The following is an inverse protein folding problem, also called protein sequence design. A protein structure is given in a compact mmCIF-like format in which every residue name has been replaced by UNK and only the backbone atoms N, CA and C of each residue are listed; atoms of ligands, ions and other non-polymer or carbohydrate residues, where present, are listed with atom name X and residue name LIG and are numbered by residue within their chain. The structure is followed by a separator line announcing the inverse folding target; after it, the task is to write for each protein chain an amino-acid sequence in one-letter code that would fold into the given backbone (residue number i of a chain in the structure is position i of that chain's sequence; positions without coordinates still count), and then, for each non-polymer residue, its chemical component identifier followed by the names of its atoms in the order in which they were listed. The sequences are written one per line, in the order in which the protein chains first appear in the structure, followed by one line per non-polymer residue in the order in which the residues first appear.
data_IF_697546200805
#
_entry.id   IF_697546200805
#
_cell.length_a   1.000
_cell.length_b   1.000
_cell.length_c   1.000
_cell.angle_alpha   90.00
_cell.angle_beta   90.00
_cell.angle_gamma   90.00
#
_symmetry.space_group_name_H-M   'P 1'
#
loop_
_entity.id
_entity.type
_entity.pdbx_description
1 polymer ?
#
# COMPACT_ATOMS: atom_id res chain seq x y z
N UNK A 1 -7.16 -26.89 -18.08
CA UNK A 1 -6.26 -25.53 -17.84
C UNK A 1 -7.00 -25.03 -16.67
N UNK A 2 -8.15 -24.15 -16.49
CA UNK A 2 -8.92 -23.67 -15.88
C UNK A 2 -9.13 -24.59 -14.50
N UNK A 3 -9.82 -25.71 -14.70
CA UNK A 3 -9.60 -26.72 -13.46
C UNK A 3 -8.58 -27.02 -12.86
N UNK A 4 -7.28 -27.02 -13.55
CA UNK A 4 -5.84 -27.43 -12.46
C UNK A 4 -6.02 -26.58 -11.78
N UNK A 5 -5.84 -25.04 -12.34
CA UNK A 5 -5.51 -24.20 -11.38
C UNK A 5 -6.52 -23.92 -10.08
N UNK A 6 -8.11 -24.37 -10.39
CA UNK A 6 -8.59 -24.22 -9.23
C UNK A 6 -8.93 -25.37 -7.91
N UNK A 7 -8.40 -26.34 -8.46
CA UNK A 7 -7.51 -27.77 -7.96
C UNK A 7 -6.50 -27.47 -7.06
N UNK A 8 -5.24 -26.98 -7.87
CA UNK A 8 -3.85 -26.14 -7.35
C UNK A 8 -4.73 -25.01 -6.04
N UNK A 9 -5.50 -24.27 -6.48
CA UNK A 9 -5.78 -23.35 -5.07
C UNK A 9 -6.83 -23.93 -4.32
N UNK A 10 -7.17 -24.86 -4.29
CA UNK A 10 -7.97 -25.42 -3.45
C UNK A 10 -7.19 -26.18 -2.57
N UNK A 11 -6.22 -26.84 -2.97
CA UNK A 11 -5.39 -28.07 -1.88
C UNK A 11 -4.40 -27.11 -1.60
N UNK A 12 -3.76 -25.89 -2.23
CA UNK A 12 -3.28 -25.03 -1.40
C UNK A 12 -3.74 -24.24 -0.04
N UNK A 13 -5.37 -23.99 -0.21
CA UNK A 13 -6.07 -23.42 0.93
C UNK A 13 -6.23 -24.89 2.10
N UNK A 14 -6.33 -25.78 1.79
CA UNK A 14 -6.20 -26.95 2.54
C UNK A 14 -5.51 -27.24 3.16
N UNK A 15 -4.12 -27.02 2.31
CA UNK A 15 -3.12 -27.53 2.93
C UNK A 15 -2.81 -26.16 4.61
N UNK A 16 -2.64 -24.58 3.86
CA UNK A 16 -2.83 -24.00 4.75
C UNK A 16 -3.62 -24.27 6.15
N UNK A 17 -4.90 -24.34 5.50
CA UNK A 17 -5.60 -24.38 7.15
C UNK A 17 -5.77 -25.81 8.04
N UNK A 18 -4.80 -27.05 6.95
CA UNK A 18 -4.92 -28.04 7.74
C UNK A 18 -3.61 -28.57 8.73
N UNK A 19 -2.47 -28.15 8.06
CA UNK A 19 -1.16 -27.78 8.72
C UNK A 19 -1.07 -26.83 9.77
N UNK A 20 -1.24 -27.04 10.90
CA UNK A 20 -0.95 -26.04 12.03
C UNK A 20 0.26 -26.89 12.18
N UNK A 21 1.44 -25.82 11.97
CA UNK A 21 2.97 -26.09 12.28
C UNK A 21 3.18 -26.15 13.69
N UNK A 22 3.63 -26.97 14.51
CA UNK A 22 3.89 -27.25 16.06
C UNK A 22 4.20 -26.02 16.53
N UNK A 23 3.61 -25.28 17.29
CA UNK A 23 4.09 -24.47 18.07
C UNK A 23 5.06 -24.79 18.86
N UNK A 24 6.51 -23.72 18.75
CA UNK A 24 7.41 -24.04 19.36
C UNK A 24 7.13 -23.44 20.78
N UNK A 25 7.03 -25.02 21.73
CA UNK A 25 7.02 -24.78 23.34
C UNK A 25 8.20 -24.03 23.64
N UNK A 26 8.33 -22.33 24.07
CA UNK A 26 9.24 -21.89 24.62
C UNK A 26 9.00 -21.49 25.91
N UNK A 27 10.14 -22.10 26.65
CA UNK A 27 9.80 -21.84 28.53
C UNK A 27 9.45 -20.33 28.29
N UNK A 28 9.76 -19.16 27.73
CA UNK A 28 9.39 -17.72 27.58
C UNK A 28 8.73 -17.46 26.22
N UNK A 29 7.75 -16.12 26.98
CA UNK A 29 7.10 -15.02 25.98
C UNK A 29 8.12 -14.60 25.08
N UNK A 30 7.77 -15.25 23.79
CA UNK A 30 8.61 -13.81 22.83
C UNK A 30 8.45 -12.50 22.65
N UNK A 31 7.23 -12.08 22.79
CA UNK A 31 6.49 -10.94 23.25
C UNK A 31 7.48 -10.56 23.91
N UNK A 32 7.89 -10.70 25.14
CA UNK A 32 8.29 -10.00 26.53
C UNK A 32 9.95 -10.24 26.23
N UNK A 33 10.60 -11.21 25.76
CA UNK A 33 11.93 -10.84 25.06
C UNK A 33 12.11 -9.93 24.06
N UNK A 34 11.33 -9.89 23.37
CA UNK A 34 11.54 -9.07 22.19
C UNK A 34 10.93 -7.54 22.27
N UNK A 35 10.12 -7.50 23.50
CA UNK A 35 9.87 -6.31 23.81
C UNK A 35 10.80 -5.59 24.30
N UNK A 36 11.31 -6.17 25.42
CA UNK A 36 12.90 -6.30 26.43
C UNK A 36 13.90 -5.98 25.58
N UNK A 37 14.44 -6.60 24.61
CA UNK A 37 14.93 -6.30 23.42
C UNK A 37 15.40 -5.01 22.54
N UNK A 38 14.07 -4.56 22.03
CA UNK A 38 13.28 -3.56 20.95
C UNK A 38 13.09 -1.98 21.63
N UNK A 39 12.73 -2.67 23.00
CA UNK A 39 12.45 -1.11 23.82
C UNK A 39 10.89 -0.20 22.92
N UNK A 40 10.54 -1.09 22.00
CA UNK A 40 9.40 -0.47 21.42
C UNK A 40 7.76 -1.36 21.69
N UNK A 41 6.66 -0.95 22.22
CA UNK A 41 5.97 -1.47 22.28
C UNK A 41 5.33 -2.57 21.27
N UNK A 42 5.32 -1.71 20.25
CA UNK A 42 5.05 -2.46 18.94
C UNK A 42 5.93 -3.60 18.43
N UNK A 43 5.74 -4.38 19.03
CA UNK A 43 6.63 -5.69 18.89
C UNK A 43 7.18 -5.94 17.33
N UNK A 44 5.74 -6.08 16.49
CA UNK A 44 6.24 -6.57 15.21
C UNK A 44 6.75 -5.31 14.41
N UNK A 45 6.58 -4.29 14.50
CA UNK A 45 7.74 -2.48 14.12
C UNK A 45 9.22 -3.03 14.78
N UNK A 46 9.20 -3.36 15.84
CA UNK A 46 10.33 -3.23 16.92
C UNK A 46 10.93 -4.48 15.57
N UNK A 47 10.79 -5.80 15.64
CA UNK A 47 11.32 -7.20 15.13
C UNK A 47 11.67 -6.63 13.32
N UNK A 48 10.54 -6.03 12.89
CA UNK A 48 10.91 -5.39 11.26
C UNK A 48 11.54 -4.58 10.82
N UNK A 49 12.02 -3.45 12.14
CA UNK A 49 12.93 -2.63 12.03
C UNK A 49 14.14 -2.88 12.39
N UNK A 50 14.47 -3.63 13.57
CA UNK A 50 16.06 -3.81 14.07
C UNK A 50 16.45 -5.31 13.48
N UNK A 51 15.61 -6.13 13.12
CA UNK A 51 16.17 -7.58 13.22
C UNK A 51 15.44 -7.85 11.76
N UNK A 52 14.96 -7.14 10.91
CA UNK A 52 14.41 -7.67 9.20
C UNK A 52 14.70 -6.91 8.60
N UNK A 53 15.35 -5.33 8.59
CA UNK A 53 15.63 -4.29 8.05
C UNK A 53 15.61 -4.30 6.45
N UNK A 54 16.43 -5.77 6.47
CA UNK A 54 16.47 -5.55 5.26
C UNK A 54 15.18 -6.38 3.85
N UNK A 55 14.47 -7.21 4.69
CA UNK A 55 12.99 -7.33 4.15
C UNK A 55 12.14 -6.58 3.89
N UNK A 56 12.15 -5.11 4.59
CA UNK A 56 11.55 -3.52 4.54
C UNK A 56 11.76 -3.05 3.67
N UNK A 57 13.44 -2.99 3.39
CA UNK A 57 14.15 -2.30 2.45
C UNK A 57 14.10 -3.75 0.89
N UNK A 58 14.21 -3.98 0.75
CA UNK A 58 13.85 -5.15 -0.36
C UNK A 58 12.50 -4.87 -1.07
N UNK A 59 10.92 -5.40 0.42
CA UNK A 59 10.02 -4.41 -0.31
C UNK A 59 9.59 -3.36 -1.03
N UNK A 60 10.50 -2.50 0.01
CA UNK A 60 11.01 -0.94 -0.96
C UNK A 60 10.95 -1.00 -2.65
N UNK A 61 12.03 -1.73 -2.57
CA UNK A 61 12.82 -1.67 -3.82
C UNK A 61 11.97 -2.56 -4.57
N UNK A 62 11.05 -3.65 -4.17
CA UNK A 62 10.34 -4.37 -5.49
C UNK A 62 8.88 -3.73 -5.56
N UNK A 63 8.76 -2.65 -4.71
CA UNK A 63 7.27 -1.56 -5.05
C UNK A 63 8.05 -0.67 -6.06
N UNK A 64 9.06 -0.32 -5.91
CA UNK A 64 9.75 0.95 -6.90
C UNK A 64 10.12 0.52 -7.97
N UNK A 65 10.28 -0.97 -8.20
CA UNK A 65 10.76 -1.60 -9.72
C UNK A 65 8.89 -2.04 -10.75
N UNK A 66 8.09 -2.58 -9.53
CA UNK A 66 6.81 -2.45 -9.84
C UNK A 66 6.28 -1.14 -10.53
N UNK A 67 6.55 0.03 -9.99
CA UNK A 67 5.72 1.65 -10.02
C UNK A 67 6.62 1.34 -11.55
N UNK A 68 7.96 1.02 -11.62
CA UNK A 68 9.01 1.27 -12.64
C UNK A 68 8.34 0.52 -14.15
N UNK A 69 8.26 -0.59 -13.95
CA UNK A 69 7.67 -1.66 -14.74
C UNK A 69 6.24 -1.51 -15.27
N UNK A 70 5.19 -0.95 -14.32
CA UNK A 70 3.88 -0.41 -14.60
C UNK A 70 4.36 0.53 -15.67
N UNK A 71 4.28 1.52 -15.14
CA UNK A 71 5.15 2.86 -16.27
C UNK A 71 5.82 2.39 -17.46
N UNK A 72 6.61 1.78 -17.43
CA UNK A 72 7.45 1.36 -18.76
C UNK A 72 6.42 0.34 -19.67
N UNK A 73 5.23 -0.16 -19.31
CA UNK A 73 4.67 -1.09 -20.05
C UNK A 73 3.43 -0.03 -20.94
N UNK A 74 3.18 1.07 -19.89
CA UNK A 74 2.02 2.17 -20.12
C UNK A 74 2.38 3.20 -21.00
N UNK A 75 4.06 3.52 -21.02
CA UNK A 75 4.70 4.18 -21.54
C UNK A 75 3.99 4.43 -22.71
N UNK A 76 3.33 3.59 -24.02
CA UNK A 76 3.01 4.01 -25.40
C UNK A 76 1.78 4.26 -25.71
N UNK A 77 0.67 3.47 -24.43
CA UNK A 77 -0.68 3.68 -23.96
C UNK A 77 -0.95 4.88 -24.44
N UNK A 78 -2.03 4.79 -25.43
CA UNK A 78 -2.87 5.66 -25.60
C UNK A 78 -3.62 6.11 -24.71
N UNK A 79 -3.99 7.82 -24.15
CA UNK A 79 -4.86 7.27 -22.99
C UNK A 79 -6.37 7.40 -23.16
N UNK A 80 -6.95 6.66 -22.65
CA UNK A 80 -8.50 6.61 -22.71
C UNK A 80 -9.04 8.36 -23.38
N UNK A 81 -9.72 7.92 -24.27
CA UNK A 81 -10.68 9.36 -24.44
C UNK A 81 -11.66 9.91 -23.68
N UNK A 82 -12.37 8.71 -22.81
CA UNK A 82 -13.30 9.08 -21.96
C UNK A 82 -12.62 8.60 -20.64
N UNK A 83 -12.36 9.26 -19.73
CA UNK A 83 -12.48 9.61 -18.25
C UNK A 83 -13.34 9.62 -17.39
N UNK A 84 -14.16 8.10 -16.83
CA UNK A 84 -15.14 8.51 -16.15
C UNK A 84 -14.98 8.99 -14.70
N UNK A 85 -15.26 10.03 -14.29
CA UNK A 85 -15.40 11.03 -12.82
C UNK A 85 -16.62 11.10 -12.54
N UNK A 86 -16.54 11.75 -11.08
CA UNK A 86 -17.40 11.99 -10.76
C UNK A 86 -18.18 13.22 -10.50
N UNK A 87 -19.37 13.22 -11.35
CA UNK A 87 -20.38 14.20 -11.68
C UNK A 87 -21.37 14.84 -10.81
N UNK A 88 -21.55 14.50 -9.83
CA UNK A 88 -22.34 14.56 -8.89
C UNK A 88 -21.60 15.17 -7.82
N UNK A 89 -22.60 16.30 -6.37
CA UNK A 89 -21.45 17.36 -5.78
C UNK A 89 -21.68 16.03 -4.45
N UNK A 90 -22.03 15.22 -4.11
CA UNK A 90 -21.56 14.58 -3.11
C UNK A 90 -20.75 13.36 -2.90
N UNK A 91 -20.74 12.98 -4.08
CA UNK A 91 -19.12 11.88 -4.62
C UNK A 91 -18.53 12.68 -4.63
N UNK A 92 -18.38 13.99 -5.01
CA UNK A 92 -17.26 15.23 -5.00
C UNK A 92 -16.77 15.33 -3.12
N UNK A 93 -17.50 15.71 -2.37
CA UNK A 93 -17.51 16.16 -1.56
C UNK A 93 -17.42 14.62 -0.60
N UNK A 94 -17.63 13.56 -0.29
CA UNK A 94 -17.34 12.29 0.08
C UNK A 94 -15.92 11.76 -0.25
N UNK A 95 -15.52 12.02 -1.59
CA UNK A 95 -14.15 11.73 -2.08
C UNK A 95 -13.42 12.80 -1.12
N UNK A 96 -13.63 14.20 -1.08
CA UNK A 96 -12.22 14.65 -0.81
C UNK A 96 -12.63 14.66 0.80
N UNK A 97 -13.46 14.33 1.41
CA UNK A 97 -13.32 14.16 2.98
C UNK A 97 -12.69 12.69 2.98
N UNK A 98 -13.26 11.90 2.21
CA UNK A 98 -12.59 10.58 2.70
C UNK A 98 -10.92 10.60 2.65
N UNK A 99 -10.21 11.47 1.35
CA UNK A 99 -9.41 11.57 1.06
C UNK A 99 -8.26 12.39 2.11
N UNK A 100 -9.19 13.44 2.54
CA UNK A 100 -8.48 14.22 3.84
C UNK A 100 -8.41 13.26 4.98
N UNK A 101 -9.18 12.32 5.27
CA UNK A 101 -9.10 11.59 6.17
C UNK A 101 -8.24 10.28 6.37
N UNK A 102 -8.55 9.78 5.06
CA UNK A 102 -7.26 8.89 4.36
C UNK A 102 -5.66 9.67 5.00
N UNK A 103 -5.63 10.66 4.22
CA UNK A 103 -4.24 11.32 4.49
C UNK A 103 -4.13 11.85 6.45
N UNK A 104 -4.83 11.95 6.76
CA UNK A 104 -4.96 12.35 8.22
C UNK A 104 -4.15 10.90 9.22
N UNK A 105 -5.26 9.56 8.65
CA UNK A 105 -4.92 8.31 9.10
C UNK A 105 -3.52 7.78 8.68
N UNK A 106 -3.06 8.07 7.70
CA UNK A 106 -1.89 7.87 7.19
C UNK A 106 -0.48 8.41 7.63
N UNK A 107 -0.85 9.55 8.30
CA UNK A 107 0.34 10.55 8.87
C UNK A 107 0.13 9.92 9.97
N UNK A 108 -0.59 9.50 10.83
CA UNK A 108 -1.36 9.31 12.47
C UNK A 108 -0.09 7.70 12.22
N UNK A 109 -0.46 6.83 11.70
CA UNK A 109 0.16 5.24 11.24
C UNK A 109 1.39 5.62 11.41
N UNK A 110 2.10 6.16 10.26
CA UNK A 110 3.49 6.77 10.23
C UNK A 110 4.42 6.94 11.22
N UNK A 111 3.55 8.05 11.87
CA UNK A 111 4.38 8.44 13.35
C UNK A 111 4.14 7.80 14.68
N UNK A 112 3.05 7.10 14.71
CA UNK A 112 2.62 6.61 15.84
C UNK A 112 2.81 4.93 15.81
N UNK A 113 3.55 4.51 14.74
CA UNK A 113 3.69 2.67 14.33
C UNK A 113 4.50 2.28 15.79
N UNK A 114 4.91 2.50 16.07
CA UNK A 114 6.16 2.14 17.18
C UNK A 114 5.02 2.24 18.51
N UNK A 115 4.02 2.45 18.55
CA UNK A 115 3.17 2.69 19.87
C UNK A 115 1.93 1.83 19.65
N UNK A 116 1.38 1.76 18.58
CA UNK A 116 0.33 1.63 18.07
C UNK A 116 0.28 0.25 16.47
N UNK A 117 -0.39 -0.75 16.64
CA UNK A 117 -0.82 -1.78 15.41
C UNK A 117 -0.61 -0.63 14.55
N UNK A 118 0.50 -1.13 13.14
CA UNK A 118 0.47 -0.43 11.94
C UNK A 118 2.03 0.06 11.86
N UNK A 119 1.72 0.79 10.72
CA UNK A 119 3.80 1.20 9.98
C UNK A 119 3.70 1.98 9.12
N UNK A 120 5.01 1.93 8.69
CA UNK A 120 4.81 2.29 7.23
C UNK A 120 4.26 1.98 6.24
N UNK A 121 4.14 0.64 5.84
CA UNK A 121 3.60 0.00 4.81
C UNK A 121 1.88 0.23 5.00
N UNK A 122 1.06 0.42 6.01
CA UNK A 122 -0.11 0.90 6.03
C UNK A 122 -0.72 2.53 6.15
N UNK A 123 0.37 2.91 7.09
CA UNK A 123 0.59 4.01 6.43
C UNK A 123 0.84 5.23 4.77
N UNK A 124 1.72 3.63 3.99
CA UNK A 124 1.69 4.19 2.99
C UNK A 124 0.48 3.80 1.87
N UNK A 125 -0.54 3.04 2.16
CA UNK A 125 -2.08 2.18 1.62
C UNK A 125 -2.94 3.40 1.79
N UNK A 126 -2.48 4.13 3.42
CA UNK A 126 -3.52 5.08 3.42
C UNK A 126 -3.28 6.64 2.61
N UNK A 127 -1.88 6.56 2.82
CA UNK A 127 -1.59 8.23 1.87
C UNK A 127 -2.22 7.63 0.04
N UNK A 128 -1.60 6.49 -0.41
CA UNK A 128 -2.56 6.34 -1.51
C UNK A 128 -3.97 6.43 -1.92
N UNK A 129 -4.18 5.87 -0.84
CA UNK A 129 -5.87 6.42 -0.98
C UNK A 129 -5.94 7.39 -0.64
N UNK A 130 -5.71 8.49 -0.26
CA UNK A 130 -5.76 9.45 -0.07
C UNK A 130 -5.48 10.46 -1.58
N UNK A 131 -4.59 10.09 -2.44
CA UNK A 131 -3.89 10.58 -3.74
C UNK A 131 -4.56 9.74 -4.41
N UNK A 132 -5.60 8.62 -4.39
CA UNK A 132 -6.16 7.86 -5.23
C UNK A 132 -7.90 8.04 -5.47
N UNK A 133 -8.31 8.97 -4.22
CA UNK A 133 -10.08 9.60 -4.30
C UNK A 133 -9.70 10.82 -4.74
N UNK A 134 -8.69 11.59 -4.48
CA UNK A 134 -8.10 13.08 -5.42
C UNK A 134 -8.25 12.90 -7.03
N UNK A 135 -7.75 11.99 -7.12
CA UNK A 135 -7.15 11.53 -8.68
C UNK A 135 -8.85 11.00 -9.51
N UNK A 136 -9.55 10.06 -8.82
CA UNK A 136 -10.79 9.69 -9.07
C UNK A 136 -12.36 11.31 -9.31
N UNK A 137 -11.09 12.59 -8.09
CA UNK A 137 -12.31 13.51 -7.96
C UNK A 137 -12.14 14.52 -9.20
N UNK A 138 -10.93 14.90 -8.81
CA UNK A 138 -10.17 15.88 -9.68
C UNK A 138 -9.71 15.12 -10.83
N UNK A 139 -10.05 15.10 -12.04
CA UNK A 139 -9.94 14.13 -13.38
C UNK A 139 -8.57 14.81 -13.71
N UNK A 140 -7.87 14.19 -14.20
CA UNK A 140 -6.56 14.30 -15.36
C UNK A 140 -7.17 15.60 -16.08
N UNK A 141 -8.10 16.32 -16.03
CA UNK A 141 -8.46 17.84 -16.23
C UNK A 141 -7.28 18.85 -15.92
N UNK A 142 -7.36 19.13 -14.46
CA UNK A 142 -6.31 19.97 -13.89
C UNK A 142 -4.59 19.56 -14.09
N UNK A 143 -4.53 18.57 -13.56
CA UNK A 143 -2.58 17.90 -13.78
C UNK A 143 -2.65 17.72 -15.27
N UNK A 144 -3.62 17.25 -15.84
CA UNK A 144 -3.27 16.97 -17.77
C UNK A 144 -3.62 17.93 -18.25
N UNK A 145 -4.30 19.11 -17.73
CA UNK A 145 -3.94 20.67 -18.50
C UNK A 145 -2.31 21.25 -17.81
N UNK A 146 -2.69 20.82 -16.61
CA UNK A 146 -0.30 21.36 -16.56
C UNK A 146 0.29 20.30 -17.22
N UNK A 147 0.35 18.82 -17.40
CA UNK A 147 1.24 18.44 -18.15
C UNK A 147 1.04 18.05 -19.68
N UNK A 148 -0.66 18.55 -20.36
CA UNK A 148 -0.51 18.87 -21.58
C UNK A 148 0.51 20.63 -21.62
N UNK A 149 0.12 21.40 -20.92
CA UNK A 149 0.59 22.46 -20.87
C UNK A 149 2.33 23.00 -20.96
N UNK A 150 2.80 21.75 -20.08
CA UNK A 150 4.12 21.56 -20.18
C UNK A 150 4.81 20.88 -21.05
N UNK A 151 3.97 19.75 -21.94
CA UNK A 151 4.20 19.08 -22.85
C UNK A 151 4.05 20.56 -24.36
N UNK A 152 3.79 20.89 -24.62
CA UNK A 152 3.16 21.97 -25.21
C UNK A 152 4.22 23.22 -25.37
N UNK A 153 4.49 23.33 -23.95
CA UNK A 153 5.60 24.30 -24.14
C UNK A 153 6.95 24.03 -24.47
N UNK A 154 7.07 23.07 -24.37
CA UNK A 154 8.33 22.38 -24.16
C UNK A 154 9.37 22.55 -23.49
N UNK A 155 8.78 22.12 -22.39
CA UNK A 155 9.42 22.30 -20.98
C UNK A 155 10.19 21.13 -20.61
N UNK A 156 9.76 20.09 -21.09
CA UNK A 156 10.59 18.46 -21.19
C UNK A 156 11.28 18.64 -22.58
#
# INVERSE_FOLDING_TARGET
MKWVYIAAGIVFYLKMVLLSDPALELSFSIVDAVLKDSGVPNVVSGIILRNRLYDTIFEVIVFTIAIIGASYLLANERPLNKVHQFTDETSILLARLGATISALVGIELAIRGHLSPGGGFAAGVAGGTAIGLVAIKVALGSWAVILVFIRYRGLL
#
